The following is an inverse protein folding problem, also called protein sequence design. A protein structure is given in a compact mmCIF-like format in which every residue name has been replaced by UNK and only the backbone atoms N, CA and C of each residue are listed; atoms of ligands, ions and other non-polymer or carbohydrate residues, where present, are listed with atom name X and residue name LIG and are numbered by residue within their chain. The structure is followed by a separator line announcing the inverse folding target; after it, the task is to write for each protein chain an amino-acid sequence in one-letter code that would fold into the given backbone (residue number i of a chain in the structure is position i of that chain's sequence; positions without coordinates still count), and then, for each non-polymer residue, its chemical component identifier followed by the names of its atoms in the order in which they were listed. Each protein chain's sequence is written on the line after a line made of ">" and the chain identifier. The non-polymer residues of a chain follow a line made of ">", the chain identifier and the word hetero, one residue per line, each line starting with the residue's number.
data_IF_183475919170
#
_entry.id   IF_183475919170
#
_cell.length_a   1.000
_cell.length_b   1.000
_cell.length_c   1.000
_cell.angle_alpha   90.00
_cell.angle_beta   90.00
_cell.angle_gamma   90.00
#
_symmetry.space_group_name_H-M   'P 1'
#
loop_
_entity.id
_entity.type
_entity.pdbx_description
1 polymer ?
#
# COMPACT_ATOMS: atom_id res chain seq x y z
N UNK A 1 33.19 28.79 28.77
CA UNK A 1 33.93 29.49 28.22
C UNK A 1 34.34 28.32 27.02
N UNK A 2 34.34 27.97 25.68
CA UNK A 2 33.37 28.56 24.61
C UNK A 2 32.85 27.90 23.58
N UNK A 3 31.97 27.88 22.97
CA UNK A 3 31.78 27.45 21.57
C UNK A 3 32.35 26.04 20.69
N UNK A 4 30.70 25.46 20.35
CA UNK A 4 30.50 25.07 18.95
C UNK A 4 30.38 25.61 17.90
N UNK A 5 31.24 25.09 16.99
CA UNK A 5 30.14 24.80 15.40
C UNK A 5 29.71 23.12 14.83
N UNK A 6 28.91 23.80 14.37
CA UNK A 6 28.37 22.02 13.31
C UNK A 6 28.63 22.12 11.91
N UNK A 7 28.46 20.63 11.44
CA UNK A 7 28.40 20.45 9.81
C UNK A 7 29.73 19.77 9.76
N UNK A 8 29.59 19.09 8.96
CA UNK A 8 30.49 17.27 8.47
C UNK A 8 30.40 16.41 8.03
N UNK A 9 29.54 15.93 7.26
CA UNK A 9 29.69 14.59 6.26
C UNK A 9 30.72 13.64 6.52
N UNK A 10 30.65 12.43 7.25
CA UNK A 10 31.67 11.61 7.42
C UNK A 10 32.29 10.87 5.81
N UNK A 11 33.74 11.05 5.82
CA UNK A 11 34.41 11.44 5.01
C UNK A 11 35.31 9.78 4.94
N UNK A 12 34.93 8.84 3.97
CA UNK A 12 35.36 7.55 4.21
C UNK A 12 36.87 7.74 3.12
N UNK A 13 37.88 7.34 3.88
CA UNK A 13 39.39 7.25 2.93
C UNK A 13 39.22 5.92 2.03
N UNK A 14 39.06 5.70 0.80
CA UNK A 14 39.21 5.08 -0.09
C UNK A 14 40.38 4.63 -0.44
N UNK A 15 41.26 3.92 0.01
CA UNK A 15 42.39 3.16 -0.74
C UNK A 15 41.51 2.34 -1.80
N UNK A 16 42.23 3.03 -2.94
CA UNK A 16 41.54 2.89 -4.29
C UNK A 16 42.85 1.83 -5.34
N UNK A 17 41.60 0.30 -5.39
CA UNK A 17 42.17 -0.60 -6.08
C UNK A 17 42.61 -0.14 -7.27
N UNK A 18 43.40 0.00 -8.43
CA UNK A 18 43.34 0.02 -9.90
C UNK A 18 42.95 -0.87 -10.92
N UNK A 19 42.98 -2.33 -10.60
CA UNK A 19 42.28 -3.12 -11.30
C UNK A 19 40.83 -3.64 -10.71
N UNK A 20 40.20 -3.24 -10.10
CA UNK A 20 38.49 -2.86 -10.78
C UNK A 20 37.73 -2.01 -11.53
N UNK A 21 38.46 -0.77 -11.72
CA UNK A 21 37.94 0.19 -12.69
C UNK A 21 37.98 -0.22 -13.57
N UNK A 22 38.89 -0.83 -14.39
CA UNK A 22 39.20 -1.51 -15.72
C UNK A 22 38.32 -2.66 -16.33
N UNK A 23 37.75 -3.24 -15.02
CA UNK A 23 37.06 -4.98 -15.15
C UNK A 23 35.44 -3.96 -15.35
N UNK A 24 35.06 -2.85 -14.04
CA UNK A 24 34.04 -2.24 -14.52
C UNK A 24 33.77 -1.34 -15.56
N UNK A 25 34.65 -0.80 -16.51
CA UNK A 25 34.83 -0.18 -17.74
C UNK A 25 34.33 -1.12 -18.70
N UNK A 26 34.82 -2.20 -18.63
CA UNK A 26 34.60 -3.27 -19.69
C UNK A 26 33.17 -3.60 -19.99
N UNK A 27 32.59 -4.13 -18.53
CA UNK A 27 31.29 -4.55 -18.59
C UNK A 27 30.47 -3.96 -18.95
N UNK A 28 30.30 -2.18 -18.78
CA UNK A 28 29.67 -1.15 -18.75
C UNK A 28 29.57 -0.98 -20.20
N UNK A 29 30.64 -0.87 -21.01
CA UNK A 29 31.08 -0.42 -22.51
C UNK A 29 30.29 -1.81 -23.35
N UNK A 30 30.24 -2.96 -22.87
CA UNK A 30 30.02 -3.76 -23.52
C UNK A 30 28.64 -4.05 -23.31
N UNK A 31 27.95 -3.54 -22.06
CA UNK A 31 26.21 -3.69 -21.92
C UNK A 31 25.96 -2.31 -22.67
N UNK A 32 26.52 -1.58 -23.24
CA UNK A 32 25.86 -0.67 -24.34
C UNK A 32 26.39 -1.04 -25.45
N UNK A 33 27.20 -1.15 -25.99
CA UNK A 33 27.53 -2.24 -27.17
C UNK A 33 26.11 -2.91 -27.11
N UNK A 34 25.63 -3.70 -26.15
CA UNK A 34 24.69 -5.10 -26.27
C UNK A 34 23.51 -4.50 -26.58
N UNK A 35 23.11 -3.32 -25.82
CA UNK A 35 21.65 -2.37 -26.13
C UNK A 35 21.57 -1.84 -27.08
N UNK A 36 22.69 -1.22 -27.91
CA UNK A 36 22.94 -0.48 -29.06
C UNK A 36 22.28 -1.44 -30.49
N UNK A 37 22.80 -2.90 -30.22
CA UNK A 37 23.04 -3.95 -31.31
C UNK A 37 21.36 -4.11 -31.13
N UNK A 38 20.81 -4.69 -29.98
CA UNK A 38 19.61 -5.12 -30.18
C UNK A 38 18.15 -3.62 -30.74
N UNK A 39 18.75 -2.52 -30.46
CA UNK A 39 18.11 -1.32 -30.63
C UNK A 39 17.73 -1.19 -32.45
N UNK A 40 19.45 -1.57 -33.02
CA UNK A 40 19.36 -1.44 -34.22
C UNK A 40 18.43 -2.65 -35.07
N UNK A 41 17.99 -3.99 -34.67
CA UNK A 41 17.51 -5.03 -35.08
C UNK A 41 15.84 -4.74 -35.24
N UNK A 42 15.34 -3.58 -34.03
CA UNK A 42 13.99 -3.78 -33.90
C UNK A 42 13.73 -2.50 -34.78
N UNK A 43 14.37 -1.42 -35.99
CA UNK A 43 14.35 -0.35 -36.96
C UNK A 43 14.05 -0.76 -38.04
N UNK A 44 14.61 -2.34 -38.51
CA UNK A 44 14.63 -2.52 -40.19
C UNK A 44 13.43 -3.56 -40.69
N UNK A 45 12.74 -3.87 -39.66
CA UNK A 45 11.43 -4.25 -40.10
C UNK A 45 10.24 -3.71 -40.35
N UNK A 46 10.21 -2.05 -40.19
CA UNK A 46 9.17 -1.56 -40.58
C UNK A 46 9.32 -0.34 -41.34
N UNK A 47 10.11 -0.12 -42.43
CA UNK A 47 10.07 0.61 -43.39
C UNK A 47 10.27 0.00 -44.39
N UNK A 48 9.92 -1.27 -44.69
CA UNK A 48 9.98 -2.06 -46.02
C UNK A 48 8.86 -2.23 -46.53
N UNK A 49 7.16 -1.78 -46.01
CA UNK A 49 6.35 -2.04 -46.59
C UNK A 49 5.80 -0.56 -46.91
N UNK A 50 6.60 0.43 -47.16
CA UNK A 50 5.46 1.64 -47.31
C UNK A 50 6.03 2.21 -48.71
N UNK A 51 6.02 1.46 -49.91
CA UNK A 51 6.04 1.80 -50.98
C UNK A 51 4.89 1.29 -52.28
N UNK A 52 4.15 2.30 -52.44
CA UNK A 52 3.12 1.53 -53.47
C UNK A 52 1.39 1.97 -53.36
N UNK A 53 0.66 2.76 -52.97
CA UNK A 53 -0.46 2.54 -53.47
C UNK A 53 -0.74 4.13 -53.60
N UNK A 54 -0.94 4.83 -54.92
CA UNK A 54 -2.60 5.92 -55.44
C UNK A 54 -3.00 6.53 -54.08
N UNK A 55 -3.10 7.83 -54.40
CA UNK A 55 -3.75 8.73 -53.86
C UNK A 55 -5.72 8.61 -55.05
N UNK A 56 -6.65 8.22 -54.40
CA UNK A 56 -7.70 8.39 -54.54
C UNK A 56 -8.91 8.89 -53.69
N UNK A 57 -9.54 10.09 -53.92
CA UNK A 57 -10.25 10.55 -53.31
C UNK A 57 -11.98 9.73 -53.48
N UNK A 58 -12.58 9.94 -52.13
CA UNK A 58 -13.65 9.68 -51.80
C UNK A 58 -13.75 9.23 -50.49
N UNK A 59 -14.90 9.50 -49.60
CA UNK A 59 -15.72 10.39 -50.17
C UNK A 59 -16.52 11.09 -48.70
N UNK A 60 -17.17 11.93 -48.92
CA UNK A 60 -18.03 12.70 -47.46
C UNK A 60 -19.29 11.57 -47.20
N UNK A 61 -18.63 10.97 -46.31
CA UNK A 61 -20.67 10.02 -45.36
C UNK A 61 -21.13 11.08 -44.55
N UNK A 62 -22.74 10.67 -44.70
CA UNK A 62 -23.65 11.39 -43.87
C UNK A 62 -23.72 10.63 -42.39
N UNK A 63 -24.22 11.47 -41.26
CA UNK A 63 -24.16 11.48 -40.02
C UNK A 63 -25.40 10.19 -40.10
N UNK A 64 -25.52 8.56 -39.65
CA UNK A 64 -26.72 7.36 -39.35
C UNK A 64 -25.76 6.52 -39.09
N UNK A 65 -26.42 5.95 -37.85
CA UNK A 65 -26.16 5.27 -36.83
C UNK A 65 -24.97 5.52 -35.57
N UNK A 66 -25.01 5.95 -34.91
CA UNK A 66 -24.60 5.46 -33.04
C UNK A 66 -24.77 4.59 -32.92
N UNK A 67 -24.44 3.34 -33.16
CA UNK A 67 -23.61 1.87 -32.31
C UNK A 67 -23.16 2.62 -31.07
N UNK A 68 -23.98 2.56 -30.31
CA UNK A 68 -24.01 2.46 -28.39
C UNK A 68 -22.06 2.18 -28.49
N UNK A 69 -21.39 3.61 -28.86
CA UNK A 69 -20.03 2.97 -28.20
C UNK A 69 -19.59 3.02 -26.47
N UNK A 70 -18.64 2.10 -26.79
CA UNK A 70 -18.03 1.86 -24.99
C UNK A 70 -18.55 3.39 -24.37
N UNK A 71 -18.81 3.99 -23.01
CA UNK A 71 -18.23 4.53 -22.43
C UNK A 71 -16.95 4.51 -21.98
N UNK A 72 -16.02 5.66 -22.06
CA UNK A 72 -14.87 5.46 -21.48
C UNK A 72 -15.16 6.65 -20.52
N UNK A 73 -14.29 6.47 -18.91
CA UNK A 73 -14.76 7.46 -18.52
C UNK A 73 -13.21 7.26 -17.70
N UNK A 74 -13.09 8.25 -16.34
CA UNK A 74 -11.84 8.31 -15.79
C UNK A 74 -12.13 8.36 -13.99
N UNK A 75 -11.48 8.45 -13.36
CA UNK A 75 -11.41 8.18 -11.83
C UNK A 75 -9.98 8.91 -11.52
N UNK A 76 -9.98 9.68 -10.47
CA UNK A 76 -8.06 9.91 -9.59
C UNK A 76 -8.31 9.77 -8.55
N UNK A 77 -7.47 8.87 -7.59
CA UNK A 77 -7.95 8.65 -6.27
C UNK A 77 -6.70 9.04 -5.36
N UNK A 78 -6.31 10.15 -4.80
CA UNK A 78 -5.21 10.21 -3.88
C UNK A 78 -5.41 9.34 -2.42
N UNK A 79 -4.53 8.05 -2.06
CA UNK A 79 -4.75 7.83 -0.98
C UNK A 79 -3.33 7.99 -0.39
N UNK A 80 -3.82 9.24 1.11
CA UNK A 80 -2.79 9.82 1.82
C UNK A 80 -2.76 8.51 3.13
N UNK A 81 -1.80 7.92 3.14
CA UNK A 81 -0.90 7.36 3.97
C UNK A 81 -0.01 7.82 4.86
N UNK A 82 -0.09 7.29 5.58
CA UNK A 82 0.91 8.12 7.26
C UNK A 82 2.48 7.58 6.63
N UNK A 83 2.48 6.83 5.93
CA UNK A 83 4.15 6.72 5.43
C UNK A 83 4.45 6.90 4.23
N UNK A 84 3.64 7.60 3.20
CA UNK A 84 3.44 7.52 1.87
C UNK A 84 2.30 8.25 1.34
N UNK A 85 1.92 8.89 -0.11
CA UNK A 85 0.89 9.43 -0.50
C UNK A 85 0.86 8.67 -2.00
N UNK A 86 0.44 8.34 -2.46
CA UNK A 86 0.06 7.66 -3.67
C UNK A 86 -1.22 8.26 -4.36
N UNK A 87 -1.03 8.47 -5.47
CA UNK A 87 -2.42 8.55 -7.06
C UNK A 87 -2.27 7.23 -7.79
N UNK A 88 -3.82 6.93 -7.80
CA UNK A 88 -3.99 6.09 -8.93
C UNK A 88 -5.09 7.36 -9.92
N UNK A 89 -4.79 6.66 -11.06
CA UNK A 89 -5.77 7.03 -12.38
C UNK A 89 -6.27 5.76 -12.88
N UNK A 90 -7.82 5.67 -12.63
CA UNK A 90 -7.87 4.56 -13.39
C UNK A 90 -8.92 5.42 -14.61
N UNK A 91 -8.68 4.15 -15.86
CA UNK A 91 -10.03 4.27 -16.69
C UNK A 91 -10.61 3.31 -17.26
N UNK A 92 -11.90 3.54 -17.47
CA UNK A 92 -12.98 2.53 -17.54
C UNK A 92 -13.20 2.23 -18.95
N UNK A 93 -14.10 1.33 -19.17
CA UNK A 93 -14.94 1.40 -20.47
C UNK A 93 -16.37 0.60 -19.40
N UNK A 94 -17.40 0.91 -20.49
CA UNK A 94 -18.56 0.57 -20.01
C UNK A 94 -19.36 0.16 -21.03
N UNK A 95 -20.12 -1.05 -20.86
CA UNK A 95 -20.80 -1.67 -22.53
C UNK A 95 -22.17 -1.27 -22.18
N UNK A 96 -22.80 -0.78 -23.08
CA UNK A 96 -24.62 -0.21 -22.70
C UNK A 96 -25.04 -1.40 -21.74
N UNK A 97 -25.45 -0.93 -20.71
CA UNK A 97 -26.28 -1.64 -19.86
C UNK A 97 -25.44 -2.34 -18.92
N UNK A 98 -24.29 -2.27 -18.86
CA UNK A 98 -23.44 -3.52 -17.98
C UNK A 98 -22.38 -2.33 -17.28
N UNK A 99 -21.92 -3.21 -16.45
CA UNK A 99 -21.44 -2.49 -15.23
C UNK A 99 -19.74 -1.73 -15.56
N UNK A 100 -19.53 -0.95 -15.67
CA UNK A 100 -17.80 0.20 -15.81
C UNK A 100 -16.57 -1.39 -15.45
N UNK A 101 -16.07 -1.64 -16.11
CA UNK A 101 -14.86 -2.74 -16.40
C UNK A 101 -13.62 -1.57 -16.14
N UNK A 102 -12.27 -2.05 -15.18
CA UNK A 102 -11.01 -1.41 -15.51
C UNK A 102 -10.25 -1.72 -16.64
N UNK A 103 -9.95 -0.88 -17.21
CA UNK A 103 -9.24 -1.09 -18.97
C UNK A 103 -7.56 -0.77 -18.24
N UNK A 104 -7.27 0.49 -17.39
CA UNK A 104 -5.87 0.81 -16.92
C UNK A 104 -6.08 1.19 -15.77
N UNK A 105 -4.85 1.00 -14.81
CA UNK A 105 -4.38 1.81 -14.00
C UNK A 105 -2.96 2.34 -14.07
N UNK A 106 -2.80 4.08 -14.04
CA UNK A 106 -1.71 4.09 -13.38
C UNK A 106 -1.70 4.71 -12.20
N UNK A 107 -0.30 4.24 -11.97
CA UNK A 107 0.30 4.25 -10.15
C UNK A 107 1.47 5.09 -9.88
N UNK A 108 1.22 6.05 -9.07
CA UNK A 108 2.55 6.55 -8.44
C UNK A 108 2.47 7.05 -7.04
N UNK A 109 3.67 6.88 -6.47
CA UNK A 109 3.56 7.36 -4.73
C UNK A 109 4.69 7.92 -4.83
N UNK A 110 4.58 8.76 -3.74
CA UNK A 110 5.67 9.69 -3.15
C UNK A 110 5.88 8.87 -1.53
N UNK A 111 7.26 9.71 -1.17
CA UNK A 111 7.68 9.21 -0.15
C UNK A 111 8.25 10.35 0.67
N UNK A 112 8.97 10.72 1.38
CA UNK A 112 7.23 10.73 2.81
C UNK A 112 6.22 11.19 1.81
N UNK A 113 4.85 11.13 2.78
CA UNK A 113 3.76 11.07 2.59
C UNK A 113 3.80 12.66 2.20
N UNK A 114 2.47 13.21 2.42
CA UNK A 114 1.46 14.71 2.51
C UNK A 114 1.35 14.68 3.66
N UNK A 115 1.21 13.75 4.53
CA UNK A 115 1.38 13.95 6.22
C UNK A 115 2.38 15.15 6.83
N UNK A 116 3.35 14.44 6.53
CA UNK A 116 5.40 14.86 6.82
C UNK A 116 5.42 16.11 6.34
N UNK A 117 4.55 16.87 6.04
CA UNK A 117 4.50 18.08 5.21
C UNK A 117 3.00 19.10 5.77
N UNK A 118 2.90 18.12 6.61
CA UNK A 118 1.44 18.97 7.68
C UNK A 118 1.72 20.56 7.26
N UNK A 119 2.98 20.66 8.35
CA UNK A 119 3.24 22.24 8.59
C UNK A 119 4.18 22.76 7.65
N UNK A 120 4.58 22.41 6.44
CA UNK A 120 4.78 23.11 5.46
C UNK A 120 3.92 23.18 3.99
N UNK A 121 3.19 24.09 4.21
CA UNK A 121 1.91 24.69 2.73
C UNK A 121 2.36 24.24 1.35
N UNK A 122 3.89 25.03 1.14
CA UNK A 122 4.53 24.65 0.20
C UNK A 122 5.31 23.65 -0.30
N UNK A 123 6.02 22.78 0.11
CA UNK A 123 6.06 21.34 -0.04
C UNK A 123 4.71 20.63 -0.11
N UNK A 124 4.01 20.35 0.77
CA UNK A 124 2.29 19.75 0.18
C UNK A 124 1.88 20.33 -1.21
N UNK A 125 2.01 21.47 -1.42
CA UNK A 125 1.45 21.88 -2.48
C UNK A 125 2.04 21.51 -3.90
N UNK A 126 3.70 20.92 -3.51
CA UNK A 126 4.59 20.60 -4.73
C UNK A 126 4.44 19.13 -5.12
N UNK A 127 4.34 18.68 -3.48
CA UNK A 127 3.89 17.03 -3.50
C UNK A 127 2.13 16.52 -4.60
N UNK A 128 1.60 17.32 -4.23
CA UNK A 128 -0.07 17.46 -4.69
C UNK A 128 0.50 17.55 -6.36
N UNK A 129 1.26 19.02 -6.54
CA UNK A 129 1.09 19.44 -8.13
C UNK A 129 2.30 17.82 -8.50
N UNK A 130 3.13 17.42 -8.32
CA UNK A 130 3.84 16.36 -8.91
C UNK A 130 2.70 15.13 -9.15
N UNK A 131 1.70 14.93 -8.35
CA UNK A 131 0.74 13.68 -8.42
C UNK A 131 -0.08 14.20 -9.40
N UNK A 132 -0.40 15.56 -9.26
CA UNK A 132 -1.79 15.97 -10.64
C UNK A 132 -0.80 16.05 -11.79
N UNK A 133 0.33 15.86 -12.03
CA UNK A 133 0.59 15.81 -13.13
C UNK A 133 0.70 14.54 -14.24
N UNK A 134 0.98 13.91 -12.93
CA UNK A 134 0.81 12.34 -13.64
C UNK A 134 -0.58 11.92 -13.62
N UNK A 135 -1.34 12.32 -13.38
CA UNK A 135 -3.08 12.55 -14.11
C UNK A 135 -3.03 12.96 -14.96
N UNK A 136 -2.81 14.24 -15.38
CA UNK A 136 -2.94 15.07 -16.40
C UNK A 136 -2.02 14.67 -17.42
N UNK A 137 -0.98 14.04 -18.07
CA UNK A 137 -0.35 13.37 -18.57
C UNK A 137 -1.26 11.84 -19.18
N UNK A 138 -1.94 11.39 -18.30
CA UNK A 138 -2.45 10.30 -18.42
C UNK A 138 -4.30 10.06 -19.37
N UNK A 139 -4.70 11.23 -18.45
CA UNK A 139 -6.01 11.54 -19.08
C UNK A 139 -6.04 12.60 -20.09
N UNK A 140 -6.92 12.10 -21.21
CA UNK A 140 -6.66 13.29 -22.20
C UNK A 140 -7.32 14.39 -22.05
N UNK A 141 -6.98 15.83 -22.34
CA UNK A 141 -7.91 16.60 -21.96
C UNK A 141 -9.01 17.00 -22.20
N UNK A 142 -10.05 16.80 -23.32
CA UNK A 142 -11.05 16.56 -23.30
C UNK A 142 -12.22 16.10 -22.01
N UNK A 143 -11.71 15.36 -21.17
CA UNK A 143 -11.33 14.85 -20.32
C UNK A 143 -11.66 14.65 -18.61
N UNK A 144 -10.43 15.87 -18.91
CA UNK A 144 -10.63 16.76 -16.90
C UNK A 144 -11.35 16.82 -16.71
N UNK A 145 -12.55 17.91 -16.99
CA UNK A 145 -13.63 18.88 -16.79
C UNK A 145 -15.40 17.13 -16.01
N UNK A 146 -14.47 16.29 -17.03
CA UNK A 146 -15.28 15.16 -16.63
C UNK A 146 -14.57 14.00 -15.72
N UNK A 147 -13.72 14.04 -15.36
CA UNK A 147 -13.01 13.34 -14.42
C UNK A 147 -13.21 13.51 -13.15
N UNK A 148 -13.18 13.04 -12.53
CA UNK A 148 -13.70 13.01 -10.24
C UNK A 148 -12.45 13.13 -9.90
N UNK A 149 -12.15 13.70 -9.45
CA UNK A 149 -10.74 13.47 -8.16
C UNK A 149 -11.12 13.91 -6.73
N UNK A 150 -10.60 12.37 -6.12
CA UNK A 150 -11.27 12.24 -4.76
C UNK A 150 -9.86 12.30 -4.07
N UNK A 151 -9.56 12.76 -2.69
CA UNK A 151 -8.76 12.42 -1.71
C UNK A 151 -9.19 12.09 -0.83
N UNK A 152 -8.70 10.73 -0.23
CA UNK A 152 -8.87 9.98 1.34
C UNK A 152 -7.56 10.19 1.93
N UNK A 153 -7.70 10.37 3.23
CA UNK A 153 -6.92 10.01 4.33
C UNK A 153 -7.19 8.91 5.35
N UNK A 154 -6.47 8.07 5.65
CA UNK A 154 -6.16 6.64 5.95
C UNK A 154 -6.50 7.29 7.53
N UNK A 155 -5.66 6.04 8.67
CA UNK A 155 -5.60 6.60 10.03
C UNK A 155 -4.53 7.43 10.77
N UNK A 156 -3.42 8.15 9.92
CA UNK A 156 -2.88 9.07 10.39
C UNK A 156 -3.12 10.42 10.25
N UNK A 157 -4.67 10.70 9.58
CA UNK A 157 -4.95 11.97 9.81
C UNK A 157 -6.35 11.75 10.86
N UNK A 158 -6.83 10.66 10.97
CA UNK A 158 -7.35 10.11 12.34
C UNK A 158 -6.94 10.50 13.47
N UNK A 159 -5.68 10.51 13.74
CA UNK A 159 -5.15 10.51 14.77
C UNK A 159 -5.18 11.93 15.29
N UNK A 160 -5.44 12.94 14.52
CA UNK A 160 -6.14 14.77 15.16
C UNK A 160 -7.46 14.47 16.14
N UNK A 161 -7.48 15.58 17.31
CA UNK A 161 -8.18 15.56 17.93
C UNK A 161 -9.61 15.81 17.12
N UNK A 162 -10.63 14.57 17.50
CA UNK A 162 -12.03 14.49 17.07
C UNK A 162 -12.51 13.34 17.40
N UNK A 163 -13.56 13.63 18.50
CA UNK A 163 -14.08 12.18 18.78
C UNK A 163 -15.73 12.33 17.81
N UNK A 164 -16.21 11.22 17.54
CA UNK A 164 -17.46 10.48 17.09
C UNK A 164 -17.83 10.33 15.66
N UNK A 165 -17.86 8.54 15.59
CA UNK A 165 -18.48 8.36 15.01
C UNK A 165 -18.59 6.95 14.73
N UNK A 166 -20.15 6.27 14.98
CA UNK A 166 -21.53 6.34 15.76
C UNK A 166 -22.32 5.24 15.29
N UNK A 167 -23.04 4.24 16.00
CA UNK A 167 -23.56 2.96 16.35
C UNK A 167 -24.65 3.36 14.88
N UNK A 168 -25.35 2.08 14.18
CA UNK A 168 -26.38 1.72 14.54
C UNK A 168 -26.48 0.12 13.38
N UNK A 169 -27.53 -0.91 13.54
CA UNK A 169 -28.09 -1.40 13.11
C UNK A 169 -27.68 -3.00 12.16
N UNK A 170 -28.44 -4.07 12.91
CA UNK A 170 -28.82 -5.81 11.78
C UNK A 170 -29.27 -5.98 10.82
N UNK A 171 -29.33 -6.81 10.36
CA UNK A 171 -29.89 -7.80 10.67
C UNK A 171 -29.48 -9.05 9.28
N UNK A 172 -28.56 -10.35 9.71
CA UNK A 172 -28.83 -11.65 8.41
C UNK A 172 -27.54 -11.76 7.90
N UNK A 173 -26.84 -13.24 8.34
CA UNK A 173 -26.04 -14.10 7.99
C UNK A 173 -24.87 -13.79 8.86
N UNK A 174 -24.44 -12.03 9.39
CA UNK A 174 -23.49 -11.70 10.44
C UNK A 174 -24.13 -11.78 11.66
N UNK A 175 -24.59 -12.95 12.33
CA UNK A 175 -25.45 -13.04 13.38
C UNK A 175 -24.24 -12.74 14.76
N UNK A 176 -22.94 -13.57 14.49
CA UNK A 176 -21.89 -13.14 15.47
C UNK A 176 -20.79 -12.03 15.91
N UNK A 177 -21.54 -11.44 14.36
CA UNK A 177 -20.56 -9.85 14.94
C UNK A 177 -21.36 -8.85 15.77
N UNK A 178 -20.58 -8.09 16.34
CA UNK A 178 -20.67 -7.22 17.25
C UNK A 178 -21.23 -6.08 16.12
N UNK A 179 -22.63 -5.08 16.94
CA UNK A 179 -23.17 -4.24 16.41
C UNK A 179 -22.55 -2.94 16.13
N UNK A 180 -22.25 -2.37 14.97
CA UNK A 180 -21.35 -1.22 14.63
C UNK A 180 -20.12 -1.83 13.44
N UNK A 181 -19.75 -3.22 13.73
CA UNK A 181 -18.80 -4.00 12.26
C UNK A 181 -19.47 -4.00 11.46
N UNK A 182 -20.48 -3.96 11.06
CA UNK A 182 -22.00 -4.49 9.71
C UNK A 182 -21.94 -2.84 8.67
N UNK A 183 -21.30 -3.05 7.86
CA UNK A 183 -21.72 -1.85 6.81
C UNK A 183 -22.40 -2.22 5.61
N UNK A 184 -23.52 -1.60 5.73
CA UNK A 184 -24.38 -1.94 4.25
C UNK A 184 -23.64 -0.65 2.88
N UNK A 185 -23.58 -1.42 1.87
CA UNK A 185 -22.91 -0.90 0.70
C UNK A 185 -23.30 -0.77 -0.38
N UNK A 186 -24.16 0.08 -1.17
CA UNK A 186 -24.93 -0.40 -2.25
C UNK A 186 -23.95 0.37 -3.60
N UNK A 187 -23.71 -0.92 -4.50
CA UNK A 187 -23.23 -0.60 -5.61
C UNK A 187 -23.18 -1.39 -6.80
N UNK A 188 -23.45 -0.07 -7.80
CA UNK A 188 -24.23 -1.17 -9.47
C UNK A 188 -25.63 -1.75 -9.33
N UNK A 189 -26.56 -1.12 -8.35
CA UNK A 189 -28.13 -1.61 -8.21
C UNK A 189 -27.75 -3.37 -7.12
N UNK A 190 -26.76 -3.53 -6.37
CA UNK A 190 -26.64 -4.34 -5.46
C UNK A 190 -25.96 -3.97 -4.44
N UNK A 191 -26.94 -4.85 -3.14
CA UNK A 191 -26.26 -4.39 -1.46
C UNK A 191 -25.89 -5.41 -1.00
N UNK A 192 -24.36 -4.56 -0.77
CA UNK A 192 -23.86 -5.70 -0.45
C UNK A 192 -23.17 -5.22 1.79
N UNK A 193 -23.17 -6.33 2.33
CA UNK A 193 -23.58 -6.34 3.67
C UNK A 193 -21.87 -7.01 4.22
N UNK A 194 -21.03 -6.12 4.51
CA UNK A 194 -19.78 -6.06 5.02
C UNK A 194 -19.76 -5.82 6.51
N UNK A 195 -18.84 -7.70 7.27
CA UNK A 195 -17.95 -6.50 7.61
C UNK A 195 -16.76 -6.36 7.98
N UNK A 196 -16.42 -5.08 8.36
CA UNK A 196 -15.35 -3.94 7.99
C UNK A 196 -15.15 -3.59 9.86
N UNK A 197 -14.24 -3.44 10.29
CA UNK A 197 -13.62 -2.90 11.55
C UNK A 197 -12.44 -2.69 11.03
N UNK A 198 -11.68 -1.35 11.81
CA UNK A 198 -10.61 -0.78 12.00
C UNK A 198 -9.96 -0.59 13.06
N UNK A 199 -8.82 -1.92 13.82
CA UNK A 199 -8.11 -2.05 15.05
C UNK A 199 -7.13 -0.75 15.27
N UNK A 200 -7.73 0.42 15.99
CA UNK A 200 -6.32 1.49 16.03
C UNK A 200 -5.68 1.24 16.40
N UNK A 201 -4.25 1.42 16.73
CA UNK A 201 -3.11 1.07 17.80
C UNK A 201 -2.16 -0.26 17.19
N UNK A 202 -3.23 -1.16 16.14
CA UNK A 202 -3.04 -2.35 15.63
C UNK A 202 -2.27 -2.58 14.58
N UNK A 203 -1.80 -0.99 14.18
CA UNK A 203 -1.14 -1.31 12.94
C UNK A 203 0.61 -1.91 13.41
N UNK A 204 1.55 -1.69 12.08
CA UNK A 204 2.74 -2.65 12.65
C UNK A 204 3.82 -1.54 13.15
N UNK A 205 3.83 -0.36 13.07
CA UNK A 205 4.65 0.89 13.69
C UNK A 205 4.15 1.13 15.14
N UNK A 206 3.13 1.23 15.23
CA UNK A 206 2.41 1.30 16.41
C UNK A 206 2.55 -0.16 17.29
N UNK A 207 2.09 -1.11 16.77
CA UNK A 207 2.51 -2.75 17.36
C UNK A 207 4.07 -2.69 18.00
N UNK A 208 4.53 -2.29 17.00
CA UNK A 208 6.43 -2.25 17.24
C UNK A 208 6.41 -1.53 18.53
N UNK A 209 6.19 0.00 18.75
CA UNK A 209 6.27 0.83 19.86
C UNK A 209 6.08 0.07 21.04
N UNK A 210 4.69 -0.09 21.00
CA UNK A 210 4.22 -1.25 21.82
C UNK A 210 4.68 -2.12 22.59
N UNK A 211 4.96 -3.16 21.51
CA UNK A 211 6.00 -4.51 21.93
C UNK A 211 7.35 -3.90 22.32
N UNK A 212 8.26 -2.78 22.36
CA UNK A 212 9.41 -2.11 22.56
C UNK A 212 9.05 -1.50 23.83
N UNK A 213 8.01 -1.43 24.17
CA UNK A 213 7.47 -0.99 25.91
C UNK A 213 7.05 0.92 25.51
N UNK A 214 7.04 1.68 24.47
CA UNK A 214 6.44 2.55 24.19
C UNK A 214 5.31 2.88 24.34
N UNK A 215 5.11 4.61 24.20
CA UNK A 215 3.71 4.74 24.44
C UNK A 215 3.56 6.23 23.11
N UNK A 216 2.83 5.67 22.59
CA UNK A 216 2.38 6.73 21.25
C UNK A 216 2.28 8.61 22.04
N UNK A 217 3.32 9.26 21.00
CA UNK A 217 2.92 10.61 21.01
C UNK A 217 3.48 11.07 22.50
N UNK A 218 4.25 10.45 23.37
CA UNK A 218 5.13 10.62 24.84
C UNK A 218 6.53 10.01 24.66
N UNK A 219 7.20 11.04 24.55
CA UNK A 219 8.81 10.66 24.35
C UNK A 219 8.89 9.75 25.89
N UNK A 220 10.15 8.95 25.37
CA UNK A 220 10.93 8.81 26.39
C UNK A 220 11.02 9.59 27.41
N UNK A 221 11.13 9.36 28.88
CA UNK A 221 12.23 10.22 29.86
C UNK A 221 13.38 10.26 29.90
N UNK A 222 14.09 11.31 29.82
CA UNK A 222 15.54 11.57 29.39
C UNK A 222 16.37 10.30 30.18
N UNK A 223 17.21 10.04 29.61
CA UNK A 223 18.13 8.44 29.68
C UNK A 223 17.27 6.75 30.02
N UNK A 224 16.46 6.98 29.23
CA UNK A 224 15.20 5.75 29.88
C UNK A 224 15.22 5.04 28.17
N UNK A 225 16.21 3.76 28.72
CA UNK A 225 15.84 2.79 27.61
C UNK A 225 14.44 2.53 27.36
N UNK A 226 14.42 1.68 26.36
CA UNK A 226 13.03 0.57 25.96
C UNK A 226 13.95 -0.73 25.66
N UNK A 227 13.28 -1.44 26.47
CA UNK A 227 14.20 -3.36 26.54
C UNK A 227 12.89 -3.54 26.43
N UNK A 228 13.34 -4.76 25.62
CA UNK A 228 12.49 -5.57 24.62
C UNK A 228 12.74 -7.18 24.39
N UNK A 229 12.30 -8.04 24.67
CA UNK A 229 12.64 -9.48 24.80
C UNK A 229 12.81 -10.04 23.05
N UNK A 230 12.12 -8.46 22.00
CA UNK A 230 12.03 -9.25 20.61
C UNK A 230 13.07 -8.25 20.51
N UNK A 231 14.12 -8.35 20.46
CA UNK A 231 15.68 -7.92 19.97
C UNK A 231 16.76 -8.70 20.25
N UNK A 232 17.16 -8.72 19.61
CA UNK A 232 18.67 -9.41 20.08
C UNK A 232 19.45 -8.70 21.39
N UNK A 233 19.62 -9.53 22.16
CA UNK A 233 20.37 -9.07 23.50
C UNK A 233 21.56 -8.59 23.23
N UNK A 234 22.56 -8.32 22.33
CA UNK A 234 23.10 -7.44 21.86
C UNK A 234 23.25 -6.17 21.05
N UNK A 235 21.53 -6.08 20.23
CA UNK A 235 21.55 -4.84 20.00
C UNK A 235 20.91 -3.75 20.84
N UNK A 236 21.73 -2.60 20.36
CA UNK A 236 21.56 -1.19 21.15
C UNK A 236 21.44 -0.67 19.91
N UNK A 237 20.57 0.72 19.95
CA UNK A 237 20.55 1.40 18.51
C UNK A 237 19.23 2.67 19.28
N UNK A 238 18.96 3.73 18.20
CA UNK A 238 17.90 4.79 18.11
C UNK A 238 17.00 4.29 17.37
N UNK A 239 15.77 4.61 17.62
CA UNK A 239 14.35 4.09 16.24
C UNK A 239 13.51 5.57 16.91
N UNK A 240 13.27 6.05 15.38
CA UNK A 240 12.63 7.29 15.21
C UNK A 240 11.40 6.79 14.80
N UNK A 241 10.40 7.19 15.95
CA UNK A 241 8.87 7.07 15.05
C UNK A 241 7.89 8.28 15.52
N UNK A 242 6.88 8.69 14.96
CA UNK A 242 6.25 9.74 15.23
C UNK A 242 7.11 11.15 15.47
N UNK A 243 8.10 11.49 14.75
CA UNK A 243 8.95 12.44 15.39
C UNK A 243 9.41 12.54 17.23
N UNK A 244 9.29 10.97 17.72
CA UNK A 244 10.27 10.96 18.73
C UNK A 244 11.07 9.69 18.21
N UNK A 245 12.49 9.88 19.03
CA UNK A 245 13.55 9.24 19.08
C UNK A 245 13.42 8.26 20.51
N UNK A 246 13.40 6.72 20.08
CA UNK A 246 13.39 5.92 21.19
C UNK A 246 15.05 5.75 21.25
N UNK A 247 15.52 4.88 22.73
CA UNK A 247 16.71 4.45 22.85
C UNK A 247 16.05 2.84 23.16
N UNK A 248 16.83 1.92 22.26
CA UNK A 248 16.08 0.87 22.72
C UNK A 248 16.96 -0.22 22.24
N UNK A 249 16.90 -1.17 23.11
CA UNK A 249 18.05 -2.68 23.40
C UNK A 249 17.17 -3.67 23.66
N UNK A 250 17.81 -4.61 23.20
CA UNK A 250 17.50 -6.44 23.78
C UNK A 250 17.19 -6.56 24.86
N UNK A 251 16.47 -7.28 25.30
CA UNK A 251 16.88 -7.76 27.40
C UNK A 251 17.42 -9.11 26.90
N UNK A 252 18.36 -9.14 27.74
CA UNK A 252 19.33 -10.10 28.34
C UNK A 252 18.77 -11.67 28.73
N UNK A 253 18.12 -12.46 27.85
CA UNK A 253 17.27 -13.74 28.56
C UNK A 253 17.63 -14.64 27.65
N UNK A 254 17.43 -16.29 28.50
CA UNK A 254 16.90 -17.19 27.36
C UNK A 254 15.61 -17.25 27.28
N UNK A 255 15.11 -17.81 25.95
CA UNK A 255 14.12 -18.48 25.79
C UNK A 255 13.38 -16.77 25.05
N UNK A 256 14.04 -16.35 24.18
CA UNK A 256 13.70 -14.99 23.53
C UNK A 256 12.84 -14.76 22.90
N UNK A 257 12.02 -16.08 21.94
CA UNK A 257 10.78 -15.88 21.18
C UNK A 257 10.06 -16.14 22.07
N UNK A 258 9.80 -17.05 23.19
CA UNK A 258 8.73 -17.35 24.49
C UNK A 258 8.38 -15.99 24.75
N UNK A 259 9.47 -15.06 25.73
CA UNK A 259 9.27 -13.85 26.23
C UNK A 259 8.85 -12.88 24.41
N UNK A 260 9.15 -12.74 23.72
CA UNK A 260 8.39 -11.70 23.05
C UNK A 260 6.91 -12.31 22.38
N UNK A 261 7.03 -13.77 22.03
CA UNK A 261 5.84 -14.28 22.01
C UNK A 261 4.63 -13.85 23.65
N UNK A 262 5.35 -13.72 24.91
CA UNK A 262 4.59 -13.42 25.49
C UNK A 262 3.77 -12.23 25.93
N UNK A 263 5.04 -10.93 25.53
CA UNK A 263 5.21 -9.47 25.22
C UNK A 263 3.98 -9.41 24.03
N UNK A 264 3.76 -9.87 23.00
CA UNK A 264 2.83 -9.55 21.67
C UNK A 264 1.86 -10.13 22.49
N UNK A 265 1.35 -11.38 22.99
CA UNK A 265 0.04 -11.80 23.01
C UNK A 265 -0.50 -10.95 24.15
N UNK A 266 0.26 -10.41 25.25
CA UNK A 266 -0.44 -9.21 26.34
C UNK A 266 -0.64 -7.88 25.69
N UNK A 267 -0.05 -7.81 24.65
CA UNK A 267 -0.88 -6.34 23.95
C UNK A 267 -1.84 -6.78 22.90
N UNK A 268 -1.68 -8.02 22.34
CA UNK A 268 -3.03 -8.35 21.63
C UNK A 268 -4.12 -9.10 22.90
N UNK A 269 -4.36 -9.55 23.70
CA UNK A 269 -5.12 -9.56 24.55
C UNK A 269 -6.58 -9.02 24.27
N UNK A 270 -7.38 -9.44 24.09
CA UNK A 270 -8.47 -8.70 24.09
C UNK A 270 -8.97 -7.51 22.84
N UNK A 271 -8.32 -7.79 22.38
CA UNK A 271 -8.15 -6.13 21.59
C UNK A 271 -8.75 -6.51 20.19
N UNK A 272 -8.77 -7.82 19.84
CA UNK A 272 -9.59 -8.24 18.82
C UNK A 272 -10.72 -8.89 19.05
N UNK A 273 -11.79 -8.77 17.69
CA UNK A 273 -12.79 -9.72 17.51
C UNK A 273 -12.82 -10.61 16.73
N UNK A 274 -12.41 -11.98 17.47
CA UNK A 274 -12.06 -13.09 16.57
C UNK A 274 -13.19 -14.04 16.10
N UNK A 275 -13.17 -14.17 14.30
CA UNK A 275 -14.37 -14.71 13.77
C UNK A 275 -13.93 -15.78 13.63
N UNK A 276 -14.54 -16.58 13.99
CA UNK A 276 -14.93 -18.38 13.73
C UNK A 276 -15.22 -18.70 11.99
N UNK A 277 -15.86 -17.84 11.22
CA UNK A 277 -15.80 -17.75 10.47
C UNK A 277 -14.70 -17.26 9.48
N UNK A 278 -13.49 -17.05 10.02
CA UNK A 278 -12.23 -16.71 8.66
C UNK A 278 -11.71 -18.22 9.05
N UNK A 279 -11.73 -19.13 9.51
CA UNK A 279 -11.13 -20.57 8.88
C UNK A 279 -11.61 -20.70 7.72
N UNK A 280 -13.09 -20.71 7.60
CA UNK A 280 -13.99 -21.10 6.01
C UNK A 280 -13.90 -20.52 5.20
N UNK A 281 -13.16 -19.53 5.27
CA UNK A 281 -13.56 -18.12 3.87
C UNK A 281 -12.64 -17.85 2.98
N UNK A 282 -11.90 -17.69 2.08
CA UNK A 282 -10.81 -17.48 1.54
C UNK A 282 -10.51 -15.89 2.21
N UNK A 283 -9.54 -15.31 1.97
CA UNK A 283 -8.66 -13.91 2.52
C UNK A 283 -7.56 -13.88 1.72
N UNK A 284 -7.49 -12.57 1.21
CA UNK A 284 -6.05 -12.02 0.58
C UNK A 284 -6.00 -11.15 2.18
N UNK A 285 -4.16 -11.19 1.86
CA UNK A 285 -3.42 -10.53 2.98
C UNK A 285 -2.42 -9.50 1.89
N UNK A 286 -2.83 -8.25 2.50
CA UNK A 286 -2.28 -7.19 1.50
C UNK A 286 -1.11 -6.14 2.72
N UNK A 287 -0.10 -5.42 2.37
CA UNK A 287 0.82 -4.61 2.85
C UNK A 287 1.60 -5.02 3.63
N UNK A 288 1.33 -5.04 4.78
CA UNK A 288 3.15 -5.26 6.20
C UNK A 288 2.34 -6.77 5.92
N UNK A 289 1.74 -7.83 5.62
CA UNK A 289 1.55 -9.11 5.59
C UNK A 289 2.19 -9.84 4.49
N UNK A 290 2.34 -8.95 3.16
CA UNK A 290 3.24 -9.42 1.91
C UNK A 290 4.58 -8.56 2.15
N UNK A 291 4.46 -7.58 2.48
CA UNK A 291 6.08 -7.09 2.62
C UNK A 291 7.06 -8.11 3.47
N UNK A 292 6.65 -8.20 4.40
CA UNK A 292 6.61 -9.46 5.93
C UNK A 292 7.14 -10.50 4.94
N UNK A 293 6.03 -11.31 4.62
CA UNK A 293 6.29 -12.37 3.69
C UNK A 293 7.31 -12.34 2.68
N UNK A 294 7.69 -11.65 1.86
CA UNK A 294 8.09 -11.21 0.16
C UNK A 294 9.71 -11.23 0.82
N UNK A 295 10.00 -10.07 2.21
CA UNK A 295 11.45 -9.80 2.52
C UNK A 295 11.97 -11.25 3.87
N UNK A 296 11.02 -12.09 4.25
CA UNK A 296 11.38 -13.59 4.50
C UNK A 296 11.65 -14.08 3.84
N UNK A 297 11.15 -14.87 2.43
CA UNK A 297 11.26 -15.11 0.97
C UNK A 297 10.17 -16.24 1.55
N UNK A 298 9.23 -15.62 2.11
CA UNK A 298 8.23 -16.84 2.43
C UNK A 298 6.91 -17.09 0.86
N UNK A 299 7.45 -15.45 0.26
CA UNK A 299 6.42 -15.73 -1.05
C UNK A 299 7.41 -14.95 -2.45
N UNK A 300 7.29 -15.20 -3.49
CA UNK A 300 7.61 -14.41 -4.56
C UNK A 300 7.59 -12.85 -4.21
N UNK A 301 8.70 -12.20 -4.13
CA UNK A 301 8.45 -10.77 -3.76
C UNK A 301 8.07 -9.44 -5.29
N UNK A 302 8.02 -10.30 -6.09
CA UNK A 302 7.45 -9.72 -7.99
C UNK A 302 6.25 -9.95 -7.58
N UNK A 303 5.43 -11.30 -7.92
CA UNK A 303 4.44 -12.27 -7.76
C UNK A 303 3.67 -11.91 -6.99
N UNK A 304 4.06 -11.88 -5.56
CA UNK A 304 3.09 -12.59 -4.51
C UNK A 304 3.30 -14.26 -4.34
N UNK A 305 2.17 -14.69 -3.59
CA UNK A 305 1.86 -16.48 -3.66
C UNK A 305 1.04 -16.35 -2.51
N UNK A 306 0.69 -18.02 -2.01
CA UNK A 306 -0.26 -18.28 -0.99
C UNK A 306 1.33 -18.76 -0.02
N UNK A 307 0.42 -18.72 1.51
CA UNK A 307 1.10 -19.11 2.25
C UNK A 307 0.40 -19.78 3.49
N UNK A 308 0.68 -20.17 4.32
CA UNK A 308 0.34 -21.18 5.81
C UNK A 308 0.44 -20.17 6.93
N UNK A 309 -0.46 -19.96 7.70
CA UNK A 309 -0.70 -18.70 8.34
C UNK A 309 0.66 -19.44 9.90
N UNK A 310 1.01 -20.54 10.13
CA UNK A 310 1.84 -21.06 10.61
C UNK A 310 3.56 -20.86 9.83
N UNK A 311 3.70 -20.57 8.70
CA UNK A 311 4.92 -20.35 8.48
C UNK A 311 4.91 -18.92 9.15
N UNK A 312 4.58 -17.77 9.35
CA UNK A 312 5.10 -16.57 10.09
C UNK A 312 5.85 -17.21 11.28
N UNK A 313 4.84 -18.09 12.02
CA UNK A 313 5.39 -18.87 13.54
C UNK A 313 6.70 -19.31 12.92
N UNK A 314 6.97 -20.19 12.21
CA UNK A 314 8.34 -21.48 12.00
C UNK A 314 9.59 -19.86 11.52
N UNK A 315 9.04 -19.17 10.94
CA UNK A 315 10.25 -18.26 10.25
C UNK A 315 10.13 -17.17 11.62
N UNK A 316 9.02 -16.67 12.53
CA UNK A 316 9.92 -16.24 13.77
C UNK A 316 10.92 -16.83 14.42
N UNK A 317 10.47 -17.94 15.03
CA UNK A 317 10.68 -19.00 16.26
C UNK A 317 12.48 -18.70 16.02
N UNK A 318 13.71 -18.82 15.39
CA UNK A 318 15.06 -18.93 15.71
C UNK A 318 15.72 -17.52 15.63
N UNK A 319 14.68 -16.43 15.53
CA UNK A 319 15.09 -15.53 15.34
C UNK A 319 14.51 -14.46 16.89
N UNK A 320 13.50 -14.86 16.90
CA UNK A 320 12.39 -13.63 17.89
C UNK A 320 11.58 -12.71 16.96
N UNK A 321 11.83 -12.29 16.14
CA UNK A 321 11.32 -11.73 15.21
C UNK A 321 10.78 -10.98 15.12
N UNK A 322 10.44 -9.65 15.96
CA UNK A 322 8.96 -8.87 16.54
C UNK A 322 7.57 -8.93 15.64
N UNK A 323 8.16 -8.76 14.35
CA UNK A 323 7.36 -8.66 13.18
C UNK A 323 6.68 -9.89 13.04
N UNK A 324 7.49 -10.86 12.73
CA UNK A 324 6.66 -11.63 12.11
C UNK A 324 5.96 -12.88 13.10
N UNK A 325 6.64 -12.66 14.77
CA UNK A 325 5.87 -13.19 15.84
C UNK A 325 4.77 -12.15 16.13
N UNK A 326 4.40 -10.51 16.03
CA UNK A 326 2.93 -10.11 15.94
C UNK A 326 2.35 -10.58 14.80
N UNK A 327 2.32 -10.69 13.61
CA UNK A 327 1.83 -11.30 12.67
C UNK A 327 1.00 -12.26 12.48
N UNK A 328 2.31 -13.35 13.37
CA UNK A 328 1.53 -14.90 13.78
C UNK A 328 0.49 -14.49 14.69
N UNK A 329 0.75 -14.51 15.91
CA UNK A 329 -0.26 -14.19 17.26
C UNK A 329 -1.71 -13.62 16.85
N UNK A 330 -1.48 -12.15 15.95
CA UNK A 330 -2.62 -10.79 15.69
C UNK A 330 -3.78 -12.35 14.67
N UNK A 331 -2.74 -13.05 13.50
CA UNK A 331 -3.46 -14.14 12.79
C UNK A 331 -4.63 -14.95 13.55
N UNK A 332 -3.65 -15.52 14.80
CA UNK A 332 -4.43 -16.57 15.61
C UNK A 332 -5.29 -16.09 16.28
N UNK A 333 -4.99 -14.31 17.09
CA UNK A 333 -6.02 -14.34 17.55
C UNK A 333 -7.68 -13.64 17.03
N UNK A 334 -7.18 -13.06 15.30
CA UNK A 334 -8.55 -13.05 14.33
C UNK A 334 -9.30 -14.67 14.35
N UNK A 335 -8.48 -15.85 14.93
CA UNK A 335 -9.29 -16.88 15.03
C UNK A 335 -8.82 -17.81 13.22
N UNK A 336 -7.84 -17.38 12.47
CA UNK A 336 -7.24 -18.29 11.54
C UNK A 336 -6.16 -19.27 12.39
N UNK A 337 -6.57 -20.52 12.30
CA UNK A 337 -6.01 -22.02 12.50
C UNK A 337 -5.10 -21.89 11.80
N UNK A 338 -3.52 -22.55 12.23
CA UNK A 338 -2.09 -22.76 11.72
C UNK A 338 -2.27 -22.98 10.64
N UNK A 339 -2.89 -24.15 9.71
CA UNK A 339 -3.15 -24.28 8.37
C UNK A 339 -3.70 -23.76 7.48
N UNK A 340 -4.06 -22.66 7.93
CA UNK A 340 -5.13 -21.53 6.82
C UNK A 340 -4.07 -20.85 6.35
N UNK A 341 -4.45 -21.20 5.11
CA UNK A 341 -3.78 -20.69 3.56
C UNK A 341 -4.17 -19.44 3.19
N UNK A 342 -3.34 -18.65 2.94
CA UNK A 342 -3.92 -16.74 2.78
C UNK A 342 -3.04 -16.45 1.59
N UNK A 343 -3.75 -16.19 0.32
CA UNK A 343 -3.41 -15.47 -0.46
C UNK A 343 -2.50 -13.93 -0.64
N UNK A 344 -1.67 -13.86 -0.65
CA UNK A 344 -0.97 -12.47 -0.98
C UNK A 344 -0.44 -11.93 -2.16
N UNK A 345 -0.50 -10.80 -2.56
CA UNK A 345 -1.11 -10.41 -3.87
C UNK A 345 -0.46 -8.49 -3.21
N UNK A 346 0.47 -8.27 -4.10
CA UNK A 346 0.27 -6.79 -4.11
C UNK A 346 -0.33 -6.48 -5.47
N UNK A 347 -0.71 -6.96 -6.24
CA UNK A 347 -1.41 -6.49 -7.51
C UNK A 347 -2.83 -8.10 -7.86
N UNK A 348 -3.72 -7.67 -8.12
CA UNK A 348 -4.88 -8.57 -9.16
C UNK A 348 -5.07 -8.18 -10.18
N UNK A 349 -4.39 -9.28 -11.05
CA UNK A 349 -5.16 -8.73 -12.33
C UNK A 349 -4.12 -7.39 -13.20
N UNK A 350 -2.52 -7.54 -12.48
CA UNK A 350 -2.34 -5.92 -12.91
C UNK A 350 -2.29 -5.00 -12.03
N UNK A 351 -3.75 -4.48 -11.14
CA UNK A 351 -4.45 -3.77 -10.86
C UNK A 351 -3.74 -3.56 -9.12
N UNK A 352 -3.26 -2.13 -8.57
CA UNK A 352 -2.77 -2.55 -7.14
C UNK A 352 -3.88 -2.41 -6.07
N UNK A 353 -3.32 -3.74 -5.03
CA UNK A 353 -4.58 -4.22 -4.55
C UNK A 353 -4.78 -3.05 -3.41
N UNK A 354 -4.97 -1.97 -3.13
CA UNK A 354 -5.79 -0.85 -2.58
C UNK A 354 -7.19 -0.69 -2.35
N UNK A 355 -7.59 0.00 -1.57
CA UNK A 355 -9.17 0.20 -1.64
C UNK A 355 -9.12 1.80 -2.35
N UNK A 356 -8.65 2.06 -2.99
CA UNK A 356 -8.58 3.65 -4.26
C UNK A 356 -9.47 3.48 -5.00
N UNK A 357 -9.62 2.18 -5.66
CA UNK A 357 -10.52 1.22 -7.26
C UNK A 357 -11.75 1.37 -6.12
N UNK A 358 -12.32 0.52 -5.34
CA UNK A 358 -13.09 0.47 -4.83
C UNK A 358 -14.10 1.72 -4.41
N UNK A 359 -13.54 2.49 -3.91
CA UNK A 359 -14.04 3.69 -3.29
C UNK A 359 -14.01 4.88 -4.75
N UNK A 360 -13.17 4.63 -5.94
CA UNK A 360 -13.85 5.32 -7.69
C UNK A 360 -15.13 5.10 -7.77
N UNK A 361 -15.14 3.31 -7.80
CA UNK A 361 -16.58 2.78 -8.54
C UNK A 361 -17.66 3.73 -7.49
N UNK A 362 -17.36 3.24 -5.89
CA UNK A 362 -18.49 3.53 -5.11
C UNK A 362 -19.00 5.24 -5.26
N UNK A 363 -17.85 6.04 -5.56
CA UNK A 363 -18.25 7.62 -5.96
C UNK A 363 -18.90 8.18 -7.45
N UNK A 364 -17.86 7.18 -8.59
CA UNK A 364 -19.29 7.09 -9.89
C UNK A 364 -20.55 6.98 -9.87
N UNK A 365 -20.76 5.71 -9.24
CA UNK A 365 -21.89 5.20 -9.28
C UNK A 365 -22.76 6.17 -8.27
N UNK A 366 -22.22 6.67 -7.24
CA UNK A 366 -22.79 7.78 -6.41
C UNK A 366 -23.34 8.84 -7.43
N UNK A 367 -22.94 9.77 -7.86
CA UNK A 367 -22.78 10.62 -8.92
C UNK A 367 -23.83 10.22 -10.06
N UNK A 368 -23.86 8.69 -10.35
CA UNK A 368 -24.74 9.20 -11.52
C UNK A 368 -26.16 8.79 -11.17
N UNK A 369 -26.55 7.93 -9.81
CA UNK A 369 -27.59 8.08 -9.29
C UNK A 369 -28.01 9.52 -8.76
N UNK A 370 -27.22 10.68 -8.18
CA UNK A 370 -27.99 11.91 -8.16
C UNK A 370 -28.27 12.69 -9.22
N UNK A 371 -27.79 11.87 -10.76
CA UNK A 371 -28.45 12.23 -12.07
C UNK A 371 -29.55 12.26 -12.31
N UNK A 372 -30.02 10.79 -12.22
CA UNK A 372 -30.97 10.19 -12.40
C UNK A 372 -32.24 10.95 -11.47
N UNK A 373 -33.03 11.23 -11.62
CA UNK A 373 -34.62 12.26 -10.45
C UNK A 373 -35.10 10.90 -10.04
N UNK A 374 -35.35 10.50 -8.80
CA UNK A 374 -36.41 9.77 -8.78
C UNK A 374 -37.63 9.74 -9.11
N UNK A 375 -38.35 8.87 -10.44
CA UNK A 375 -39.12 8.32 -10.70
C UNK A 375 -40.30 8.39 -10.34
#
# INVERSE_FOLDING_TARGET
>A
MRKIPNHGTLRMTKVAYPLGLCVGLFIYVAYIKWHRASAAQAFFTIAGAASGARWTQQAFSSPGSATRSHEVFYGIMFDAGSTGTRVHVFQFARPPGETPTLTHETFKALKPGLSAYADDVEKSAQGIQELLNVAKQHIPYDFWKATPLVLKATAGLRLLPGEKAQKLLQKGTLQASPPGHLTALQMFNRTYRLYSYSYLGLGLMSARLAILGGVEGKPAEDDKELVSPCLSPQFRGEWEHAEVTYRISGQKAVGLYELCASRVSEILRNKVHRTEEAQHVDFYAFSYYYDLAASFGLIDAEKGGSLVVGDFETAANPFACMDLTYISLLLHEFGFPRDKVLKLARKIDNVETSWALGAIFHYIDSLKREKIPAL
#
